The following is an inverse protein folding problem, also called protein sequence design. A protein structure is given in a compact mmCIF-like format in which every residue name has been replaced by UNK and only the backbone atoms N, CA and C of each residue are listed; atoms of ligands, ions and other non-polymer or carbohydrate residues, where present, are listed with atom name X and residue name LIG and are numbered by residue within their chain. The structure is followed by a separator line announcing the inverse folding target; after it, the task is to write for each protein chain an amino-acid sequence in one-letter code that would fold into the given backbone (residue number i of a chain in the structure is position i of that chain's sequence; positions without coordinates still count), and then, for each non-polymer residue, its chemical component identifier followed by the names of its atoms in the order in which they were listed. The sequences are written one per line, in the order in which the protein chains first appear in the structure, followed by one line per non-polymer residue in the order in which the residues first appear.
data_IF_990320679882
#
_entry.id   IF_990320679882
#
_cell.length_a   1.000
_cell.length_b   1.000
_cell.length_c   1.000
_cell.angle_alpha   90.00
_cell.angle_beta   90.00
_cell.angle_gamma   90.00
#
_symmetry.space_group_name_H-M   'P 1'
#
loop_
_entity.id
_entity.type
_entity.pdbx_description
1 polymer ?
#
# COMPACT_ATOMS: atom_id res chain seq x y z
N UNK A 1 -19.62 5.72 4.26
CA UNK A 1 -18.07 6.05 3.84
C UNK A 1 -18.00 6.66 2.78
N UNK A 2 -17.07 7.56 2.75
CA UNK A 2 -17.06 8.90 1.85
C UNK A 2 -16.98 7.99 0.34
N UNK A 3 -17.26 8.76 -0.93
CA UNK A 3 -16.43 8.26 -2.51
C UNK A 3 -15.90 9.05 -2.62
N UNK A 4 -15.93 10.44 -2.48
CA UNK A 4 -14.59 11.28 -2.44
C UNK A 4 -13.86 11.18 -2.57
N UNK A 5 -12.30 11.54 -3.89
CA UNK A 5 -11.42 11.23 -4.17
C UNK A 5 -10.48 12.74 -3.81
N UNK A 6 -9.53 12.52 -2.65
CA UNK A 6 -8.72 14.02 -1.91
C UNK A 6 -6.84 13.42 -2.31
N UNK A 7 -6.41 14.82 -2.52
CA UNK A 7 -5.01 14.46 -2.27
C UNK A 7 -4.54 15.36 -0.77
N UNK A 8 -3.52 14.53 -0.19
CA UNK A 8 -3.16 14.61 1.17
C UNK A 8 -1.60 14.90 0.73
N UNK A 9 -1.02 15.13 -0.43
CA UNK A 9 0.12 15.04 -0.57
C UNK A 9 1.27 13.71 -1.27
N UNK A 10 0.30 12.67 -1.06
CA UNK A 10 0.88 11.48 -1.22
C UNK A 10 0.32 10.72 -3.16
N UNK A 11 -0.65 11.94 -3.42
CA UNK A 11 -1.57 11.35 -4.63
C UNK A 11 -3.21 11.27 -4.30
N UNK A 12 -3.90 11.24 -5.09
CA UNK A 12 -5.30 11.15 -5.17
C UNK A 12 -5.19 10.01 -4.46
N UNK A 13 -6.39 10.05 -3.08
CA UNK A 13 -6.67 9.15 -2.12
C UNK A 13 -8.25 8.95 -1.97
N UNK A 14 -8.60 7.78 -1.60
CA UNK A 14 -10.47 8.04 -1.33
C UNK A 14 -10.35 8.28 -0.08
N UNK A 15 -11.47 9.27 0.27
CA UNK A 15 -11.70 10.09 1.58
C UNK A 15 -11.80 9.15 2.63
N UNK A 16 -11.26 9.43 3.79
CA UNK A 16 -11.62 8.41 5.35
C UNK A 16 -10.80 7.25 5.04
N UNK A 17 -10.02 6.96 3.92
CA UNK A 17 -9.20 5.81 3.68
C UNK A 17 -7.32 6.22 3.60
N UNK A 18 -6.50 5.54 3.61
CA UNK A 18 -5.36 5.70 3.00
C UNK A 18 -5.51 4.84 1.82
N UNK A 19 -6.32 4.45 0.57
CA UNK A 19 -6.18 3.80 0.02
C UNK A 19 -5.80 4.58 -1.41
N UNK A 20 -4.48 4.94 -2.45
CA UNK A 20 -4.80 5.77 -3.18
C UNK A 20 -5.65 4.66 -4.75
N UNK A 21 -5.68 6.37 -5.37
CA UNK A 21 -6.43 5.76 -7.06
C UNK A 21 -5.11 4.69 -7.38
N UNK A 22 -3.83 4.75 -7.03
CA UNK A 22 -2.50 3.74 -7.81
C UNK A 22 -2.48 2.29 -7.38
N UNK A 23 -3.34 2.43 -6.29
CA UNK A 23 -3.29 0.90 -5.60
C UNK A 23 -4.44 0.06 -6.55
N UNK A 24 -5.79 1.26 -6.54
CA UNK A 24 -6.91 0.17 -7.36
C UNK A 24 -6.53 0.39 -8.55
N UNK A 25 -5.86 1.14 -9.24
CA UNK A 25 -4.94 0.87 -10.95
C UNK A 25 -4.88 -0.11 -10.84
N UNK A 26 -3.51 -0.29 -9.89
CA UNK A 26 -2.72 -1.84 -10.00
C UNK A 26 -3.73 -3.09 -9.72
N UNK A 27 -4.56 -3.18 -9.62
CA UNK A 27 -5.20 -4.50 -9.42
C UNK A 27 -6.16 -4.54 -10.89
N UNK A 28 -6.88 -3.30 -11.33
CA UNK A 28 -7.70 -2.87 -12.41
C UNK A 28 -6.43 -2.95 -14.03
N UNK A 29 -5.37 -2.71 -13.96
CA UNK A 29 -4.73 -3.41 -14.93
C UNK A 29 -4.17 -4.97 -15.30
N UNK A 30 -4.86 -5.22 -14.11
CA UNK A 30 -4.10 -6.75 -13.93
C UNK A 30 -6.27 -7.70 -14.58
N UNK A 31 -6.58 -6.62 -15.06
CA UNK A 31 -7.85 -7.16 -14.78
C UNK A 31 -8.84 -7.43 -13.98
N UNK A 32 -8.58 -7.08 -12.99
CA UNK A 32 -9.54 -7.70 -11.69
C UNK A 32 -10.82 -7.45 -11.26
N UNK A 33 -11.94 -7.82 -11.32
CA UNK A 33 -13.48 -7.03 -11.14
C UNK A 33 -13.27 -5.95 -9.53
N UNK A 34 -14.13 -5.21 -10.39
CA UNK A 34 -13.88 -3.70 -8.91
C UNK A 34 -14.56 -4.43 -7.52
N UNK A 35 -15.28 -5.76 -7.81
CA UNK A 35 -15.80 -6.18 -6.46
C UNK A 35 -14.66 -7.51 -5.57
N UNK A 36 -14.02 -7.91 -6.60
CA UNK A 36 -12.66 -8.47 -5.82
C UNK A 36 -11.63 -7.24 -5.27
N UNK A 37 -11.73 -5.95 -5.67
CA UNK A 37 -10.80 -5.11 -5.62
C UNK A 37 -11.29 -4.59 -4.16
N UNK A 38 -12.70 -4.27 -4.12
CA UNK A 38 -13.47 -3.81 -2.91
C UNK A 38 -13.08 -4.98 -1.94
N UNK A 39 -12.74 -6.21 -1.93
CA UNK A 39 -12.54 -7.41 -0.50
C UNK A 39 -11.44 -7.18 -0.31
N UNK A 40 -10.63 -7.24 -1.20
CA UNK A 40 -9.12 -7.18 -1.46
C UNK A 40 -8.84 -5.71 -0.03
N UNK A 41 -9.10 -4.97 -0.70
CA UNK A 41 -8.44 -3.24 0.08
C UNK A 41 -9.71 -3.54 1.54
N UNK A 42 -10.82 -3.84 1.38
CA UNK A 42 -11.85 -3.93 2.69
C UNK A 42 -12.68 -2.42 2.06
N UNK A 43 -12.40 -2.04 0.93
CA UNK A 43 -13.48 -0.60 0.57
C UNK A 43 -15.12 -1.37 0.02
N UNK A 44 -15.69 -0.51 -0.24
CA UNK A 44 -17.50 -0.76 -0.58
C UNK A 44 -16.80 -1.01 -1.66
N UNK A 45 -17.68 -1.65 -2.85
CA UNK A 45 -17.84 -1.42 -4.45
C UNK A 45 -18.22 -0.26 -5.15
N UNK A 46 -18.94 0.19 -4.21
CA UNK A 46 -19.34 2.32 -4.58
C UNK A 46 -17.91 3.15 -4.63
N UNK A 47 -16.81 2.51 -3.40
CA UNK A 47 -15.46 3.50 -3.26
C UNK A 47 -14.34 2.86 -4.79
N UNK A 48 -14.45 1.52 -4.86
CA UNK A 48 -13.49 1.12 -6.05
C UNK A 48 -14.21 2.00 -6.99
N UNK A 49 -15.82 1.89 -7.61
CA UNK A 49 -16.07 2.66 -8.93
C UNK A 49 -15.90 3.75 -8.97
N UNK A 50 -15.87 5.33 -7.91
CA UNK A 50 -16.06 5.69 -8.43
C UNK A 50 -14.15 6.29 -8.17
N UNK A 51 -13.63 5.44 -7.78
CA UNK A 51 -12.02 5.49 -7.90
C UNK A 51 -11.53 5.32 -9.58
N UNK A 52 -12.46 4.44 -9.57
CA UNK A 52 -12.30 3.68 -11.27
C UNK A 52 -12.27 5.25 -12.35
N UNK A 53 -13.44 5.54 -11.63
CA UNK A 53 -14.17 6.42 -12.66
C UNK A 53 -13.25 7.97 -12.69
N UNK A 54 -12.85 8.14 -11.53
CA UNK A 54 -11.36 9.44 -11.67
C UNK A 54 -10.36 8.98 -11.81
N UNK A 55 -10.16 7.68 -12.19
CA UNK A 55 -8.63 7.24 -12.87
C UNK A 55 -8.75 7.38 -14.77
N UNK A 56 -10.47 7.30 -15.09
CA UNK A 56 -10.67 7.42 -16.46
C UNK A 56 -10.66 8.82 -16.77
N UNK A 57 -11.01 9.79 -15.92
CA UNK A 57 -11.41 10.93 -16.16
C UNK A 57 -10.18 11.90 -15.85
N UNK A 58 -9.09 11.00 -15.02
CA UNK A 58 -7.38 12.07 -14.79
C UNK A 58 -6.73 10.94 -15.59
N UNK A 59 -6.59 9.98 -16.74
CA UNK A 59 -6.24 9.16 -17.26
C UNK A 59 -4.51 9.27 -17.14
N UNK A 60 -4.42 10.59 -18.07
CA UNK A 60 -3.19 10.70 -18.77
C UNK A 60 -1.90 11.23 -17.55
N UNK A 61 -2.72 12.01 -16.17
CA UNK A 61 -1.79 12.71 -14.81
C UNK A 61 -1.99 11.70 -14.14
N UNK A 62 -2.46 10.47 -14.02
CA UNK A 62 -2.82 9.30 -13.21
C UNK A 62 -1.92 8.32 -13.76
N UNK A 63 -1.70 7.84 -14.55
CA UNK A 63 -0.50 6.72 -15.45
C UNK A 63 0.96 7.56 -15.67
N UNK A 64 0.73 8.46 -16.21
CA UNK A 64 2.07 9.35 -15.52
C UNK A 64 3.03 9.47 -14.57
N UNK A 65 2.13 9.94 -13.52
CA UNK A 65 2.51 9.42 -11.73
C UNK A 65 2.60 8.51 -11.12
N UNK A 66 1.61 7.30 -11.62
CA UNK A 66 1.99 6.18 -11.66
C UNK A 66 3.21 5.30 -12.05
N UNK A 67 3.64 5.93 -13.27
CA UNK A 67 5.34 5.33 -14.33
C UNK A 67 6.15 5.55 -12.99
N UNK A 68 6.11 6.92 -12.77
CA UNK A 68 6.91 7.56 -11.97
C UNK A 68 7.51 6.75 -10.72
N UNK A 69 6.13 6.14 -9.85
CA UNK A 69 6.52 5.61 -8.96
C UNK A 69 7.00 3.95 -9.14
N UNK A 70 6.34 3.38 -10.35
CA UNK A 70 7.33 2.17 -10.67
C UNK A 70 8.52 2.06 -10.97
N UNK A 71 8.75 3.46 -11.46
CA UNK A 71 10.18 3.64 -12.26
C UNK A 71 11.48 3.64 -10.88
N UNK A 72 10.55 4.57 -9.70
CA UNK A 72 11.30 4.75 -8.89
C UNK A 72 11.79 3.24 -7.71
N UNK A 73 10.50 2.37 -7.70
CA UNK A 73 10.87 1.46 -7.06
C UNK A 73 11.83 0.61 -7.83
N UNK A 74 11.34 0.30 -9.39
CA UNK A 74 12.54 -0.22 -10.03
C UNK A 74 14.36 0.16 -9.52
N UNK A 75 14.14 1.14 -9.69
CA UNK A 75 15.71 2.04 -9.34
C UNK A 75 16.35 1.37 -7.71
N UNK A 76 15.40 1.21 -6.81
CA UNK A 76 15.78 0.52 -5.67
C UNK A 76 15.79 1.94 -4.94
N UNK A 77 16.93 1.06 -3.56
CA UNK A 77 17.09 2.23 -2.74
C UNK A 77 19.24 2.80 -3.07
N UNK A 78 19.05 4.38 -3.04
CA UNK A 78 20.50 4.70 -3.44
C UNK A 78 22.02 3.41 -1.74
N UNK A 79 23.00 3.08 -2.96
CA UNK A 79 23.04 2.23 -1.99
C UNK A 79 23.79 2.69 -0.39
N UNK A 80 24.19 3.89 -0.10
CA UNK A 80 24.37 4.63 1.21
C UNK A 80 23.11 4.50 2.02
N UNK A 81 21.89 4.48 1.37
CA UNK A 81 20.33 4.70 2.33
C UNK A 81 20.41 2.73 2.34
N UNK A 82 20.83 2.10 1.61
CA UNK A 82 20.33 0.65 1.31
C UNK A 82 21.50 -0.19 2.95
N UNK A 83 22.42 0.74 2.83
CA UNK A 83 23.57 0.14 3.79
C UNK A 83 22.77 0.48 5.34
N UNK A 84 22.64 1.97 5.06
CA UNK A 84 21.85 2.52 6.75
C UNK A 84 19.94 1.36 6.80
N UNK A 85 19.41 1.15 6.01
CA UNK A 85 18.16 -0.07 5.94
C UNK A 85 18.81 -1.37 6.66
N UNK A 86 19.68 -1.73 6.08
CA UNK A 86 20.39 -2.94 6.44
C UNK A 86 21.09 -2.87 7.90
N UNK A 87 21.91 -2.09 8.17
CA UNK A 87 22.13 -1.64 9.61
C UNK A 87 21.59 -1.42 10.78
N UNK A 88 20.23 -1.32 9.91
CA UNK A 88 19.15 -0.71 11.32
C UNK A 88 18.35 -2.73 11.20
N UNK A 89 18.28 -3.08 10.22
CA UNK A 89 17.81 -4.26 10.04
C UNK A 89 18.64 -5.14 10.73
N UNK A 90 20.00 -5.55 10.75
CA UNK A 90 20.70 -6.26 11.54
C UNK A 90 20.67 -5.83 13.09
N UNK A 91 20.78 -4.52 13.42
CA UNK A 91 20.79 -4.01 14.79
C UNK A 91 19.17 -4.95 15.72
N UNK A 92 17.96 -4.48 14.95
CA UNK A 92 17.06 -5.19 15.51
C UNK A 92 16.71 -6.46 15.11
N UNK A 93 17.23 -7.29 14.34
CA UNK A 93 16.99 -8.81 14.07
C UNK A 93 17.35 -9.33 14.80
N UNK A 94 17.86 -9.43 16.02
CA UNK A 94 18.54 -10.04 17.20
C UNK A 94 17.20 -9.40 18.34
N UNK A 95 16.93 -7.94 18.46
CA UNK A 95 15.94 -7.40 19.42
C UNK A 95 14.82 -8.54 19.32
N UNK A 96 14.12 -8.66 18.24
CA UNK A 96 13.05 -9.30 17.51
C UNK A 96 13.51 -11.01 17.45
N UNK A 97 14.02 -11.37 17.18
CA UNK A 97 14.35 -13.08 17.90
C UNK A 97 14.24 -13.35 18.89
N UNK A 98 14.78 -12.38 19.82
CA UNK A 98 14.52 -12.71 21.39
C UNK A 98 13.35 -12.56 21.73
N UNK A 99 12.72 -11.66 21.05
CA UNK A 99 11.26 -11.00 21.04
C UNK A 99 10.28 -12.36 20.89
N UNK A 100 10.53 -12.71 19.36
CA UNK A 100 9.76 -14.50 19.13
C UNK A 100 10.08 -15.28 20.09
N UNK A 101 11.20 -15.68 20.57
CA UNK A 101 11.73 -16.71 21.27
C UNK A 101 11.04 -16.49 22.49
N UNK A 102 10.95 -15.48 23.18
CA UNK A 102 10.03 -15.26 24.38
C UNK A 102 8.54 -15.27 24.17
N UNK A 103 8.01 -14.41 22.85
CA UNK A 103 6.61 -15.08 23.39
C UNK A 103 6.22 -16.39 22.82
N UNK A 104 6.73 -17.39 22.44
CA UNK A 104 7.08 -18.79 21.95
C UNK A 104 7.03 -19.31 23.10
N UNK A 105 8.09 -18.73 24.07
CA UNK A 105 8.05 -19.27 25.58
C UNK A 105 7.00 -19.05 26.64
N UNK A 106 6.45 -17.71 26.04
CA UNK A 106 5.67 -17.26 27.00
C UNK A 106 4.42 -18.38 26.69
N UNK A 107 4.14 -18.69 25.59
CA UNK A 107 2.99 -19.58 25.27
C UNK A 107 1.80 -18.11 25.06
N UNK A 108 2.21 -16.74 24.46
CA UNK A 108 1.36 -15.66 24.13
C UNK A 108 1.57 -15.78 22.16
N UNK A 109 0.34 -16.51 22.14
CA UNK A 109 0.55 -16.49 20.80
C UNK A 109 -0.75 -15.13 20.30
N UNK A 110 0.39 -14.32 20.15
CA UNK A 110 -0.15 -12.60 19.65
C UNK A 110 -0.70 -12.99 19.01
N UNK A 111 -2.77 -12.86 19.07
CA UNK A 111 -3.77 -12.68 18.39
C UNK A 111 -3.60 -11.26 18.15
N UNK A 112 -3.05 -10.78 17.49
CA UNK A 112 -3.12 -9.78 16.62
C UNK A 112 -4.24 -9.67 15.40
N UNK A 113 -5.79 -10.17 15.94
CA UNK A 113 -6.88 -9.95 14.83
C UNK A 113 -6.79 -8.72 14.29
N UNK A 114 -6.95 -8.98 12.76
CA UNK A 114 -6.93 -7.62 11.94
C UNK A 114 -8.25 -7.42 11.65
#
# INVERSE_FOLDING_TARGET
MSTEIIDRGRGPEIKGTRITVYSIWDYAREGHHHTYIAVMLGLSSNQVCAALQYIEEHKEEVLADYQKILDRVARGHPPELQAKIDAMHAKYEKLWADRRKMALENGDACDHGG
#
